data_IF_631277407588
#
_entry.id   IF_631277407588
#
_cell.length_a   1.000
_cell.length_b   1.000
_cell.length_c   1.000
_cell.angle_alpha   90.00
_cell.angle_beta   90.00
_cell.angle_gamma   90.00
#
_symmetry.space_group_name_H-M   'P 1'
#
loop_
_entity.id
_entity.type
_entity.pdbx_description
1 polymer ?
#
# COMPACT_ATOMS: atom_id res chain seq x y z
N UNK A 1 1.79 24.41 19.26
CA UNK A 1 1.13 23.97 18.04
C UNK A 1 1.95 22.79 17.75
N UNK A 2 0.75 21.60 17.23
CA UNK A 2 1.16 20.01 17.29
C UNK A 2 2.02 20.34 16.05
N UNK A 3 3.07 19.43 15.61
CA UNK A 3 3.51 19.27 14.03
C UNK A 3 2.82 17.96 14.16
N UNK A 4 2.02 18.15 13.24
CA UNK A 4 1.07 16.67 12.89
C UNK A 4 2.03 15.53 11.56
N UNK A 5 3.48 15.88 10.95
CA UNK A 5 3.84 15.09 10.64
C UNK A 5 4.98 14.30 10.88
N UNK A 6 5.42 14.85 12.99
CA UNK A 6 6.92 13.90 12.87
C UNK A 6 6.68 12.53 12.99
N UNK A 7 5.03 12.44 12.92
CA UNK A 7 5.17 10.33 12.55
C UNK A 7 3.71 10.41 11.65
N UNK A 8 3.79 9.89 10.82
CA UNK A 8 2.85 9.14 9.82
C UNK A 8 2.12 7.75 9.10
N UNK A 9 0.94 7.49 9.05
CA UNK A 9 0.36 6.27 9.33
C UNK A 9 1.02 6.01 7.27
N UNK A 10 1.80 5.84 6.97
CA UNK A 10 2.62 5.66 5.90
C UNK A 10 3.22 4.67 5.13
N UNK A 11 2.92 3.85 3.69
CA UNK A 11 3.59 2.88 3.55
C UNK A 11 3.44 2.86 2.15
N UNK A 12 3.99 1.75 1.39
CA UNK A 12 4.46 1.71 0.00
C UNK A 12 4.17 0.01 -0.17
N UNK A 13 3.56 -0.17 -1.46
CA UNK A 13 2.88 -1.59 -1.66
C UNK A 13 2.94 -1.27 -3.13
N UNK A 14 3.39 -3.04 -3.44
CA UNK A 14 3.16 -2.98 -4.79
C UNK A 14 1.73 -3.69 -5.69
N UNK A 15 1.47 -3.62 -6.57
CA UNK A 15 0.26 -4.08 -7.31
C UNK A 15 0.56 -4.60 -8.96
N UNK A 16 0.37 -5.75 -9.03
CA UNK A 16 0.92 -5.98 -10.46
C UNK A 16 -0.04 -5.57 -11.39
N UNK A 17 0.49 -5.02 -12.35
CA UNK A 17 -0.56 -4.27 -13.53
C UNK A 17 -1.64 -5.57 -14.31
N UNK A 18 -1.60 -6.70 -13.85
CA UNK A 18 -2.39 -7.58 -14.35
C UNK A 18 -3.60 -8.18 -13.94
N UNK A 19 -3.32 -7.38 -12.61
CA UNK A 19 -4.22 -7.40 -11.14
C UNK A 19 -5.10 -6.21 -11.19
N UNK A 20 -4.81 -4.89 -11.72
CA UNK A 20 -5.76 -3.73 -12.33
C UNK A 20 -6.12 -4.18 -12.82
N UNK A 21 -6.16 -4.47 -14.12
CA UNK A 21 -6.70 -4.71 -15.37
C UNK A 21 -7.65 -5.82 -15.09
N UNK A 22 -7.67 -7.12 -14.46
CA UNK A 22 -7.97 -8.04 -14.37
C UNK A 22 -9.40 -7.78 -13.15
N UNK A 23 -8.83 -7.66 -12.04
CA UNK A 23 -9.67 -7.51 -11.02
C UNK A 23 -9.85 -6.04 -10.45
N UNK A 24 -10.19 -5.34 -11.10
CA UNK A 24 -10.52 -3.14 -10.94
C UNK A 24 -11.19 -3.64 -9.45
N UNK A 25 -11.87 -4.00 -9.12
CA UNK A 25 -12.80 -4.30 -7.86
C UNK A 25 -12.04 -4.74 -6.66
N UNK A 26 -10.98 -5.67 -6.71
CA UNK A 26 -10.40 -5.58 -5.72
C UNK A 26 -9.21 -4.28 -5.21
N UNK A 27 -9.07 -3.61 -6.25
CA UNK A 27 -8.25 -2.46 -6.66
C UNK A 27 -8.99 -1.82 -5.85
N UNK A 28 -9.69 -1.37 -6.54
CA UNK A 28 -10.78 -0.28 -5.67
C UNK A 28 -11.31 -0.53 -4.40
N UNK A 29 -11.05 -1.86 -3.64
CA UNK A 29 -11.62 -2.16 -2.63
C UNK A 29 -10.45 -1.61 -1.63
N UNK A 30 -9.12 -1.93 -1.86
CA UNK A 30 -7.91 -1.58 -1.23
C UNK A 30 -7.74 -0.26 -1.66
N UNK A 31 -7.81 0.55 -2.06
CA UNK A 31 -7.83 2.18 -2.17
C UNK A 31 -8.40 2.52 -1.70
N UNK A 32 -10.18 2.39 -1.25
CA UNK A 32 -10.38 3.04 -0.66
C UNK A 32 -10.51 3.73 0.61
N UNK A 33 -9.37 2.79 1.33
CA UNK A 33 -8.93 2.62 2.93
C UNK A 33 -7.58 3.86 2.88
N UNK A 34 -7.28 4.00 1.77
CA UNK A 34 -5.83 4.75 1.87
C UNK A 34 -5.83 6.10 0.97
N UNK A 35 -5.21 6.60 0.93
CA UNK A 35 -4.49 8.07 0.03
C UNK A 35 -3.42 7.91 -0.92
N UNK A 36 -3.51 7.20 -1.78
CA UNK A 36 -1.84 7.61 -2.21
C UNK A 36 -1.95 8.60 -2.41
N UNK A 37 -0.55 8.92 -2.60
CA UNK A 37 0.85 9.73 -2.87
C UNK A 37 1.42 10.15 -3.84
N UNK A 38 1.59 8.37 -4.23
CA UNK A 38 2.42 8.35 -5.44
C UNK A 38 2.67 7.56 -6.09
N UNK A 39 3.09 6.87 -7.42
CA UNK A 39 2.78 5.80 -7.77
C UNK A 39 3.96 5.62 -8.59
N UNK A 40 4.79 4.58 -8.50
CA UNK A 40 5.91 4.25 -9.97
C UNK A 40 5.55 3.26 -10.36
N UNK A 41 5.81 2.59 -12.15
CA UNK A 41 5.63 2.10 -12.93
C UNK A 41 7.25 1.18 -12.83
N UNK A 42 7.15 0.18 -12.79
CA UNK A 42 8.18 -0.66 -13.17
C UNK A 42 8.15 -1.63 -14.20
N UNK A 43 8.81 -1.11 -14.89
CA UNK A 43 7.83 -2.05 -16.38
C UNK A 43 8.59 -3.80 -16.06
N UNK A 44 10.18 -3.88 -15.39
CA UNK A 44 11.10 -4.85 -15.66
C UNK A 44 9.70 -6.08 -14.68
N UNK A 45 9.38 -5.95 -13.89
CA UNK A 45 8.58 -6.55 -12.86
C UNK A 45 6.62 -6.11 -13.12
N UNK A 46 6.51 -5.09 -14.02
CA UNK A 46 4.89 -5.21 -14.75
C UNK A 46 4.18 -4.84 -13.72
N UNK A 47 4.90 -3.94 -12.48
CA UNK A 47 4.10 -3.63 -10.93
C UNK A 47 4.14 -2.23 -11.12
N UNK A 48 3.49 -1.97 -10.47
CA UNK A 48 3.07 -0.76 -9.62
C UNK A 48 3.19 -0.79 -8.39
N UNK A 49 4.40 0.73 -7.91
CA UNK A 49 4.67 0.57 -6.58
C UNK A 49 3.95 1.93 -6.44
N UNK A 50 3.16 1.74 -5.01
CA UNK A 50 2.16 2.94 -4.64
C UNK A 50 3.28 3.40 -3.27
N UNK A 51 2.75 4.60 -3.04
CA UNK A 51 3.21 5.16 -1.75
C UNK A 51 1.69 6.03 -1.08
N UNK A 52 1.40 5.45 -0.05
CA UNK A 52 0.06 5.91 0.41
C UNK A 52 -0.20 6.27 2.15
N UNK A 53 -0.85 6.85 2.63
CA UNK A 53 -1.02 7.28 3.78
C UNK A 53 -2.48 6.81 3.98
N UNK A 54 -2.84 5.76 5.69
CA UNK A 54 -3.93 5.40 6.02
C UNK A 54 -3.49 4.54 7.35
N UNK A 55 -4.47 4.55 7.69
CA UNK A 55 -4.31 3.37 9.15
C UNK A 55 -4.22 2.02 9.41
N UNK A 56 -4.13 1.56 7.83
CA UNK A 56 -3.78 -0.07 7.99
C UNK A 56 -2.23 -0.07 8.42
N UNK A 57 -1.29 1.20 7.69
CA UNK A 57 -0.08 1.23 7.91
C UNK A 57 0.40 1.81 9.44
N UNK A 58 1.80 1.65 10.03
CA UNK A 58 2.28 1.47 10.94
C UNK A 58 2.61 2.93 10.93
N UNK A 59 2.67 3.65 12.25
CA UNK A 59 3.11 4.73 12.49
C UNK A 59 4.71 4.97 12.02
N UNK A 60 5.13 5.95 11.78
CA UNK A 60 6.52 6.23 10.75
C UNK A 60 6.92 7.49 10.89
N UNK A 61 8.07 7.53 11.97
CA UNK A 61 8.63 8.85 11.82
C UNK A 61 9.02 9.70 10.23
N UNK A 62 8.95 10.42 10.81
CA UNK A 62 9.19 11.64 8.89
C UNK A 62 10.61 11.36 8.88
N UNK A 63 11.65 11.05 9.47
CA UNK A 63 13.47 10.49 9.01
C UNK A 63 13.49 9.63 8.74
N UNK A 64 12.00 8.42 8.98
CA UNK A 64 12.78 7.10 8.03
C UNK A 64 11.97 7.03 6.69
N UNK A 65 12.15 6.17 6.27
CA UNK A 65 12.29 5.72 4.98
C UNK A 65 10.78 5.48 5.09
N UNK A 66 9.80 5.20 4.10
CA UNK A 66 8.75 4.46 4.11
C UNK A 66 8.83 3.42 4.28
N UNK A 67 8.29 2.08 4.99
CA UNK A 67 8.63 0.75 4.56
C UNK A 67 7.71 -0.13 3.51
N UNK A 68 7.70 -0.73 3.15
CA UNK A 68 7.66 -1.36 2.11
C UNK A 68 6.40 -2.59 2.91
N UNK A 69 5.24 -2.46 2.65
CA UNK A 69 4.04 -3.59 2.88
C UNK A 69 3.71 -4.83 1.83
N UNK A 70 3.96 -5.84 2.00
CA UNK A 70 3.37 -6.78 1.17
C UNK A 70 1.72 -7.20 1.30
N UNK A 71 0.73 -6.76 0.06
CA UNK A 71 -0.47 -7.11 -0.01
C UNK A 71 -1.19 -8.16 -0.42
N UNK A 72 -1.49 -8.64 0.66
CA UNK A 72 -2.60 -10.06 0.53
C UNK A 72 -4.36 -9.78 0.39
N UNK A 73 -5.15 -10.34 -0.16
CA UNK A 73 -6.29 -10.60 -0.34
C UNK A 73 -6.94 -11.42 -0.57
N UNK A 74 -8.05 -11.59 -0.16
CA UNK A 74 -9.32 -12.77 0.20
C UNK A 74 -10.41 -12.11 -1.13
N UNK A 75 -11.03 -12.89 -2.18
CA UNK A 75 -12.56 -12.21 -2.38
C UNK A 75 -13.33 -13.78 -2.27
N UNK A 76 -14.18 -13.51 -1.50
CA UNK A 76 -15.11 -14.28 -1.25
C UNK A 76 -16.74 -13.58 -1.19
N UNK A 77 -17.51 -14.53 -1.74
CA UNK A 77 -18.64 -14.00 -2.21
C UNK A 77 -18.93 -12.77 -2.83
N UNK A 78 -17.97 -11.78 -3.50
CA UNK A 78 -18.14 -10.53 -4.06
C UNK A 78 -17.66 -9.63 -2.88
N UNK A 79 -17.02 -10.31 -1.81
CA UNK A 79 -16.46 -9.61 -0.91
C UNK A 79 -15.18 -9.42 -0.61
N UNK A 80 -14.36 -8.33 -1.01
CA UNK A 80 -13.11 -8.50 -0.76
C UNK A 80 -12.19 -7.86 0.34
N UNK A 81 -11.53 -9.22 1.59
CA UNK A 81 -10.95 -8.67 2.13
C UNK A 81 -9.35 -8.97 2.05
N UNK A 82 -8.50 -7.58 3.03
CA UNK A 82 -7.73 -7.51 2.33
C UNK A 82 -6.18 -7.33 3.19
N UNK A 83 -5.25 -7.37 3.22
CA UNK A 83 -4.52 -7.32 4.44
C UNK A 83 -2.66 -6.81 4.38
N UNK A 84 -2.07 -6.09 5.06
CA UNK A 84 -0.99 -5.23 4.59
C UNK A 84 0.24 -6.05 5.73
N UNK A 85 1.50 -6.65 5.10
CA UNK A 85 1.99 -7.04 6.08
C UNK A 85 3.24 -6.16 5.92
N UNK A 86 4.24 -5.59 7.06
CA UNK A 86 4.98 -5.24 6.84
C UNK A 86 6.21 -6.06 6.52
N UNK A 87 7.06 -5.53 5.57
CA UNK A 87 7.80 -6.59 4.44
C UNK A 87 9.21 -6.66 6.01
N UNK A 88 10.33 -7.08 6.50
CA UNK A 88 11.33 -7.08 6.94
C UNK A 88 12.45 -6.82 6.10
N UNK A 89 13.05 -5.56 6.74
CA UNK A 89 14.10 -5.13 6.31
C UNK A 89 14.86 -6.29 6.15
N UNK A 90 16.29 -6.46 5.12
CA UNK A 90 17.31 -7.01 4.97
C UNK A 90 18.53 -6.34 5.58
N UNK A 91 18.85 -7.02 6.89
CA UNK A 91 20.01 -6.10 7.29
C UNK A 91 21.38 -6.34 7.36
#
# INVERSE_FOLDING_TARGET
MLNPIENRHIGRFRIRRRLINKEPRVVQAIMRNIIVLAAEQDFATDTITYTAIGNVFESVNVNYEVPMYRLAFMEHKGDVAFSFFKEKGVY
#
